data_IF_802383787542
#
_entry.id   IF_802383787542
#
_cell.length_a   1.000
_cell.length_b   1.000
_cell.length_c   1.000
_cell.angle_alpha   90.00
_cell.angle_beta   90.00
_cell.angle_gamma   90.00
#
_symmetry.space_group_name_H-M   'P 1'
#
loop_
_entity.id
_entity.type
_entity.pdbx_description
1 polymer ?
#
# COMPACT_ATOMS: atom_id res chain seq x y z
N UNK A 1 -14.61 -18.28 1.52
CA UNK A 1 -13.89 -17.07 0.85
C UNK A 1 -13.10 -16.61 2.12
N UNK A 2 -13.19 -16.97 3.14
CA UNK A 2 -12.31 -16.73 4.32
C UNK A 2 -10.87 -16.91 4.20
N UNK A 3 -10.62 -18.45 3.96
CA UNK A 3 -9.09 -18.68 3.82
C UNK A 3 -7.83 -18.10 3.01
N UNK A 4 -9.10 -17.13 2.03
CA UNK A 4 -7.93 -16.44 1.06
C UNK A 4 -7.80 -14.84 1.66
N UNK A 5 -8.61 -14.20 2.71
CA UNK A 5 -8.63 -13.39 2.96
C UNK A 5 -6.86 -13.42 4.45
N UNK A 6 -7.36 -14.41 4.91
CA UNK A 6 -6.30 -14.80 5.87
C UNK A 6 -4.48 -14.29 5.81
N UNK A 7 -4.40 -15.13 4.33
CA UNK A 7 -2.99 -15.55 4.05
C UNK A 7 -2.54 -14.31 3.53
N UNK A 8 -3.45 -13.50 2.88
CA UNK A 8 -3.21 -11.53 2.33
C UNK A 8 -2.49 -11.12 3.25
N UNK A 9 -3.67 -11.09 4.55
CA UNK A 9 -3.57 -10.06 5.63
C UNK A 9 -2.29 -10.65 6.13
N UNK A 10 -1.63 -11.91 6.25
CA UNK A 10 -0.58 -12.13 6.97
C UNK A 10 0.70 -11.37 6.41
N UNK A 11 0.48 -11.60 5.37
CA UNK A 11 1.99 -11.34 4.37
C UNK A 11 1.70 -9.55 4.26
N UNK A 12 0.88 -9.28 3.68
CA UNK A 12 0.60 -7.81 3.99
C UNK A 12 1.23 -7.21 5.20
N UNK A 13 0.57 -7.89 6.25
CA UNK A 13 1.35 -7.14 7.86
C UNK A 13 2.79 -7.66 7.98
N UNK A 14 3.23 -8.49 7.32
CA UNK A 14 4.84 -9.01 7.30
C UNK A 14 5.31 -7.77 6.75
N UNK A 15 5.04 -7.35 5.73
CA UNK A 15 5.51 -6.38 4.35
C UNK A 15 5.43 -5.26 5.36
N UNK A 16 4.56 -4.78 5.40
CA UNK A 16 4.29 -3.33 6.23
C UNK A 16 5.51 -3.22 7.49
N UNK A 17 5.52 -4.03 8.80
CA UNK A 17 6.99 -4.34 9.30
C UNK A 17 8.35 -4.00 8.79
N UNK A 18 8.39 -5.29 7.79
CA UNK A 18 9.67 -4.80 6.89
C UNK A 18 10.04 -3.53 6.16
N UNK A 19 9.24 -3.07 5.97
CA UNK A 19 9.18 -1.55 5.00
C UNK A 19 9.27 -0.27 5.98
N UNK A 20 8.50 -0.47 7.22
CA UNK A 20 9.02 0.44 8.30
C UNK A 20 10.52 0.12 8.83
N UNK A 21 11.26 -1.19 8.77
CA UNK A 21 12.55 -1.35 9.33
C UNK A 21 13.42 -0.68 8.45
N UNK A 22 13.14 -0.91 7.11
CA UNK A 22 13.98 -0.14 5.94
C UNK A 22 13.48 1.45 5.87
N UNK A 23 13.13 2.19 7.10
CA UNK A 23 12.57 3.63 6.71
C UNK A 23 11.52 3.74 5.48
N UNK A 24 10.97 2.97 4.98
CA UNK A 24 10.43 3.27 4.35
C UNK A 24 8.49 3.47 5.01
N UNK A 25 7.56 4.18 4.77
CA UNK A 25 6.65 4.60 5.44
C UNK A 25 5.34 3.54 5.18
N UNK A 26 5.07 2.53 6.25
CA UNK A 26 4.23 1.64 5.48
C UNK A 26 2.80 2.22 5.21
N UNK A 27 2.79 3.11 5.75
CA UNK A 27 0.70 3.93 4.48
C UNK A 27 1.37 3.75 3.51
N UNK A 28 2.37 3.15 2.68
CA UNK A 28 2.51 3.34 1.25
C UNK A 28 2.20 1.88 0.88
N UNK A 29 1.77 1.32 1.84
CA UNK A 29 1.22 -0.23 1.26
C UNK A 29 -0.53 -0.37 2.08
N UNK A 30 -1.46 -0.06 0.90
CA UNK A 30 -2.48 -0.43 1.41
C UNK A 30 -3.56 -1.65 1.16
N UNK A 31 -4.10 -2.50 1.73
CA UNK A 31 -4.76 -3.60 1.16
C UNK A 31 -6.41 -3.57 1.92
N UNK A 32 -7.19 -3.50 1.01
CA UNK A 32 -8.39 -3.39 0.77
C UNK A 32 -9.06 -4.70 -0.20
N UNK A 33 -10.04 -5.52 0.41
CA UNK A 33 -11.12 -6.43 0.12
C UNK A 33 -12.29 -5.57 -0.97
N UNK A 34 -11.98 -5.58 -2.43
CA UNK A 34 -13.34 -5.19 -2.87
C UNK A 34 -13.72 -5.76 -4.25
N UNK A 35 -15.14 -6.74 -4.36
CA UNK A 35 -15.45 -7.37 -5.11
C UNK A 35 -16.42 -6.48 -6.33
N UNK A 36 -16.42 -7.54 -7.33
CA UNK A 36 -16.73 -7.12 -8.87
C UNK A 36 -18.16 -6.37 -8.69
N UNK A 37 -18.67 -6.58 -7.76
CA UNK A 37 -20.24 -5.26 -7.87
C UNK A 37 -20.15 -4.16 -7.04
N UNK A 38 -18.80 -3.72 -6.28
CA UNK A 38 -18.83 -2.59 -5.00
C UNK A 38 -17.36 -1.38 -5.79
N UNK A 39 -17.92 -1.17 -7.37
CA UNK A 39 -17.39 -0.04 -8.50
C UNK A 39 -17.43 1.43 -7.30
N UNK A 40 -18.24 1.50 -6.75
CA UNK A 40 -18.57 2.77 -5.93
C UNK A 40 -17.47 2.75 -4.39
N UNK A 41 -17.50 1.67 -4.07
CA UNK A 41 -16.27 1.88 -2.94
C UNK A 41 -14.65 1.63 -3.72
N UNK A 42 -14.31 0.81 -4.50
CA UNK A 42 -13.33 1.20 -5.35
C UNK A 42 -12.78 2.42 -5.80
N UNK A 43 -13.43 3.33 -6.28
CA UNK A 43 -13.63 4.73 -6.53
C UNK A 43 -13.03 5.18 -5.18
N UNK A 44 -13.87 5.40 -4.33
CA UNK A 44 -13.37 5.80 -2.93
C UNK A 44 -12.03 5.64 -2.61
N UNK A 45 -11.77 4.10 -2.72
CA UNK A 45 -10.74 3.79 -1.78
C UNK A 45 -9.85 3.88 -2.77
N UNK A 46 -9.86 4.21 -3.73
CA UNK A 46 -8.21 4.77 -4.83
C UNK A 46 -8.53 6.32 -4.58
N UNK A 47 -9.26 7.20 -4.76
CA UNK A 47 -8.94 8.65 -4.70
C UNK A 47 -8.60 8.78 -3.68
N UNK A 48 -9.38 8.07 -2.75
CA UNK A 48 -8.51 8.17 -0.86
C UNK A 48 -7.47 8.21 -0.72
N UNK A 49 -6.55 6.89 -1.48
CA UNK A 49 -5.43 6.48 -1.76
C UNK A 49 -4.30 7.37 -2.50
N UNK A 50 -4.65 7.28 -3.44
CA UNK A 50 -4.28 8.67 -3.75
C UNK A 50 -3.41 9.99 -3.72
N UNK A 51 -4.80 10.17 -2.43
CA UNK A 51 -4.43 11.61 -1.79
C UNK A 51 -3.66 11.41 -0.67
N UNK A 52 -3.49 9.96 0.07
CA UNK A 52 -2.95 9.61 0.92
C UNK A 52 -0.80 9.67 0.85
N UNK A 53 -0.94 9.09 -0.69
CA UNK A 53 0.32 8.97 -1.10
C UNK A 53 0.75 10.61 -1.55
N UNK A 54 0.09 11.37 -2.60
CA UNK A 54 0.41 12.86 -2.17
C UNK A 54 0.83 13.03 -1.21
N UNK A 55 0.41 12.88 -0.07
CA UNK A 55 0.02 13.75 1.04
C UNK A 55 1.49 13.14 1.82
N UNK A 56 2.28 11.55 1.53
CA UNK A 56 3.45 11.32 1.99
C UNK A 56 4.31 11.90 0.83
N UNK A 57 4.07 12.29 -0.15
CA UNK A 57 5.41 12.76 -1.17
C UNK A 57 6.42 11.60 -1.56
N UNK A 58 7.51 12.37 -2.50
CA UNK A 58 7.87 11.27 -3.28
C UNK A 58 8.77 10.02 -2.29
N UNK A 59 8.52 8.65 -3.15
CA UNK A 59 9.13 7.67 -2.46
C UNK A 59 10.78 8.00 -1.97
N UNK A 60 11.11 7.73 -1.04
CA UNK A 60 12.79 7.21 -0.67
C UNK A 60 13.31 6.95 -1.26
N UNK A 61 12.65 5.62 -1.94
CA UNK A 61 13.15 4.47 -2.89
C UNK A 61 13.91 5.37 -4.26
N UNK A 62 13.26 6.41 -4.57
CA UNK A 62 13.49 6.77 -6.17
C UNK A 62 14.37 7.63 -5.37
N UNK A 63 15.22 8.46 -4.80
CA UNK A 63 16.51 9.26 -4.52
C UNK A 63 17.87 8.32 -4.57
N UNK A 64 17.51 6.82 -4.31
CA UNK A 64 18.07 6.12 -4.29
C UNK A 64 18.42 5.46 -5.82
N UNK A 65 17.52 5.21 -6.71
CA UNK A 65 17.76 4.88 -7.83
C UNK A 65 18.44 6.40 -8.67
N UNK A 66 18.29 7.22 -8.61
CA UNK A 66 18.82 7.81 -9.93
C UNK A 66 20.11 8.33 -8.87
N UNK A 67 20.76 8.61 -7.72
CA UNK A 67 22.26 8.71 -7.28
C UNK A 67 22.77 7.14 -7.25
N UNK A 68 22.54 6.07 -8.26
CA UNK A 68 23.39 4.95 -8.98
C UNK A 68 23.22 4.75 -10.16
N UNK A 69 24.19 5.91 -10.23
CA UNK A 69 24.73 6.05 -11.43
C UNK A 69 26.09 6.43 -11.20
#
# INVERSE_FOLDING_TARGET
FALIHSRWTRRVTLLKRALSEIGIDPRRVHLEWISANEGAKFQRTVSWYVNEIKRLGPSPVAEVVDGQA
#
